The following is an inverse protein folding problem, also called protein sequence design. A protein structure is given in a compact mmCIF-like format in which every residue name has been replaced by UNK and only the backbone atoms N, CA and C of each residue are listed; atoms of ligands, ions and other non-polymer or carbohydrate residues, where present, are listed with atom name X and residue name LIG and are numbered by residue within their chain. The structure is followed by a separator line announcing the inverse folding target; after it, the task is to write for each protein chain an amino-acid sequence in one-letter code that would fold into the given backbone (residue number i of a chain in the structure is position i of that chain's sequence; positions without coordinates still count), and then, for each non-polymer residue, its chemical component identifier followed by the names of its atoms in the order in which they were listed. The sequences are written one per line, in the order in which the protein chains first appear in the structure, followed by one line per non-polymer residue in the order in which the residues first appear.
data_IF_872982342398
#
_entry.id   IF_872982342398
#
_cell.length_a   1.000
_cell.length_b   1.000
_cell.length_c   1.000
_cell.angle_alpha   90.00
_cell.angle_beta   90.00
_cell.angle_gamma   90.00
#
_symmetry.space_group_name_H-M   'P 1'
#
loop_
_entity.id
_entity.type
_entity.pdbx_description
1 polymer ?
#
# COMPACT_ATOMS: atom_id res chain seq x y z
N UNK A 1 14.37 -15.53 24.36
CA UNK A 1 12.98 -16.42 25.31
C UNK A 1 12.26 -15.01 25.51
N UNK A 2 11.22 -15.04 24.77
CA UNK A 2 10.04 -14.19 25.41
C UNK A 2 9.40 -14.06 26.95
N UNK A 3 10.25 -12.99 27.55
CA UNK A 3 9.23 -13.13 29.32
C UNK A 3 8.20 -12.59 29.28
N UNK A 4 7.88 -11.72 28.95
CA UNK A 4 6.27 -11.04 29.17
C UNK A 4 6.34 -9.99 28.07
N UNK A 5 5.64 -9.10 28.30
CA UNK A 5 5.29 -7.46 27.32
C UNK A 5 5.25 -6.18 28.07
N UNK A 6 5.37 -5.25 27.65
CA UNK A 6 5.25 -4.07 28.31
C UNK A 6 4.36 -3.55 27.40
N UNK A 7 3.12 -2.64 28.27
CA UNK A 7 2.03 -1.70 27.46
C UNK A 7 2.15 -0.12 27.95
N UNK A 8 2.27 0.46 27.45
CA UNK A 8 2.35 2.28 27.91
C UNK A 8 0.96 2.64 26.94
N UNK A 9 -0.26 3.19 27.72
CA UNK A 9 -0.82 4.37 27.08
C UNK A 9 -1.24 5.40 27.67
N UNK A 10 -1.07 6.55 27.28
CA UNK A 10 -1.00 7.76 28.00
C UNK A 10 -0.55 7.62 29.58
N UNK A 11 0.50 7.45 29.18
CA UNK A 11 1.17 7.32 30.95
C UNK A 11 0.82 6.25 31.69
N UNK A 12 -0.01 5.50 31.77
CA UNK A 12 -0.43 4.26 32.06
C UNK A 12 0.29 3.05 31.58
N UNK A 13 1.29 2.48 32.37
CA UNK A 13 2.37 1.48 32.32
C UNK A 13 1.44 0.14 32.86
N UNK A 14 1.84 -1.15 31.87
CA UNK A 14 0.86 -2.66 32.05
C UNK A 14 2.15 -3.29 31.96
N UNK A 15 3.03 -3.57 32.43
CA UNK A 15 4.11 -4.96 32.83
C UNK A 15 3.79 -6.53 33.31
N UNK A 16 3.49 -6.68 32.06
CA UNK A 16 2.75 -8.63 32.03
C UNK A 16 3.85 -9.18 32.10
N UNK A 17 4.47 -9.90 32.54
CA UNK A 17 5.53 -11.29 32.80
C UNK A 17 4.21 -12.64 32.43
N UNK A 18 4.69 -13.40 31.34
CA UNK A 18 4.42 -14.09 31.26
C UNK A 18 4.26 -15.60 32.15
N UNK A 19 5.32 -15.52 33.25
CA UNK A 19 5.35 -16.55 34.48
C UNK A 19 4.47 -16.22 35.31
N UNK A 20 3.79 -14.83 35.45
CA UNK A 20 2.71 -14.56 36.78
C UNK A 20 1.29 -14.75 36.15
N UNK A 21 0.80 -15.08 35.29
CA UNK A 21 -0.35 -15.25 34.12
C UNK A 21 -0.80 -16.39 34.84
N UNK A 22 -1.93 -16.45 35.63
CA UNK A 22 -2.79 -17.87 36.04
C UNK A 22 -2.90 -18.80 34.78
N UNK A 23 -2.24 -19.84 34.71
CA UNK A 23 -2.87 -20.95 33.78
C UNK A 23 -2.04 -21.12 32.59
N UNK A 24 -0.82 -20.42 32.74
CA UNK A 24 0.29 -20.52 31.88
C UNK A 24 1.01 -21.52 32.13
N UNK A 25 1.23 -22.77 31.69
CA UNK A 25 2.68 -23.68 32.13
C UNK A 25 3.95 -22.80 31.63
N UNK A 26 4.76 -22.61 32.65
CA UNK A 26 5.98 -21.72 32.22
C UNK A 26 7.16 -22.43 31.45
N UNK A 27 6.63 -23.92 31.31
CA UNK A 27 7.14 -24.88 30.00
C UNK A 27 6.67 -24.66 28.76
N UNK A 28 7.42 -23.63 27.83
CA UNK A 28 7.16 -23.42 26.81
C UNK A 28 6.14 -23.07 26.24
N UNK A 29 5.37 -21.88 26.81
CA UNK A 29 4.31 -20.77 26.25
C UNK A 29 4.92 -19.94 25.05
N UNK A 30 4.46 -20.93 23.64
CA UNK A 30 4.25 -19.82 22.28
C UNK A 30 3.58 -18.67 22.09
N UNK A 31 4.35 -17.68 21.88
CA UNK A 31 3.89 -16.26 21.56
C UNK A 31 3.50 -16.18 20.18
N UNK A 32 2.45 -16.64 20.18
CA UNK A 32 2.64 -16.35 18.30
C UNK A 32 2.65 -14.86 17.97
N UNK A 33 3.50 -14.14 17.53
CA UNK A 33 3.77 -13.11 16.80
C UNK A 33 2.97 -12.83 15.55
N UNK A 34 2.07 -11.93 15.53
CA UNK A 34 1.42 -11.33 14.15
C UNK A 34 2.45 -10.76 13.82
N UNK A 35 2.74 -11.34 12.28
CA UNK A 35 3.92 -11.10 11.23
C UNK A 35 3.33 -10.19 11.50
N UNK A 36 4.72 -8.57 10.94
CA UNK A 36 3.98 -7.61 10.13
C UNK A 36 3.54 -7.30 8.84
N UNK A 37 2.34 -6.90 8.86
CA UNK A 37 1.14 -6.76 7.76
C UNK A 37 2.52 -6.31 6.19
N UNK A 38 2.22 -6.59 5.29
CA UNK A 38 3.37 -5.47 4.36
C UNK A 38 2.48 -4.27 4.06
N UNK A 39 3.71 -3.39 4.02
CA UNK A 39 3.03 -1.81 4.37
C UNK A 39 3.84 -1.13 2.35
N UNK A 40 3.16 -0.79 1.86
CA UNK A 40 3.56 -0.25 0.45
C UNK A 40 2.89 1.21 0.55
N UNK A 41 3.70 2.00 0.21
CA UNK A 41 3.25 3.56 -0.19
C UNK A 41 3.34 3.69 -1.62
N UNK A 42 2.04 4.47 -1.61
CA UNK A 42 1.88 4.74 -3.28
C UNK A 42 2.15 6.62 -3.39
N UNK A 43 2.61 6.94 -4.37
CA UNK A 43 2.72 8.28 -4.54
C UNK A 43 2.58 8.66 -6.49
N UNK A 44 2.26 9.45 -6.95
CA UNK A 44 1.91 9.48 -8.04
C UNK A 44 2.72 11.37 -8.56
N UNK A 45 3.35 11.36 -10.45
CA UNK A 45 3.84 12.73 -10.30
C UNK A 45 2.59 13.46 -10.43
N UNK A 46 1.68 13.49 -10.58
CA UNK A 46 0.49 14.48 -10.99
C UNK A 46 -0.49 15.19 -9.61
N UNK A 47 -0.47 16.19 -9.18
CA UNK A 47 -1.07 16.69 -7.86
C UNK A 47 -2.59 15.88 -7.84
N UNK A 48 -2.18 15.47 -6.63
CA UNK A 48 -3.95 15.00 -5.28
C UNK A 48 -4.60 15.85 -5.83
N UNK A 49 -5.72 15.34 -6.63
CA UNK A 49 -7.11 16.31 -6.14
C UNK A 49 -7.34 16.04 -4.87
N UNK A 50 -7.95 17.58 -4.20
CA UNK A 50 -8.21 18.11 -3.11
C UNK A 50 -9.50 17.09 -1.82
N UNK A 51 -9.73 16.48 -2.77
CA UNK A 51 -10.95 15.67 -2.14
C UNK A 51 -10.42 13.73 -1.93
N UNK A 52 -9.85 13.77 -0.59
CA UNK A 52 -10.11 12.40 -0.40
C UNK A 52 -10.48 12.50 1.64
N UNK A 53 -11.87 12.38 2.27
CA UNK A 53 -11.99 12.42 3.59
C UNK A 53 -10.52 11.62 4.07
N UNK A 54 -10.03 11.93 5.07
CA UNK A 54 -9.09 11.10 5.79
C UNK A 54 -9.59 9.42 5.77
N UNK A 55 -8.86 8.56 5.20
CA UNK A 55 -9.80 7.17 5.52
C UNK A 55 -9.13 7.23 7.23
N UNK A 56 -10.23 6.15 7.46
CA UNK A 56 -10.61 5.82 9.04
C UNK A 56 -9.38 4.19 8.43
N UNK A 57 -9.34 3.84 10.54
CA UNK A 57 -8.55 3.02 10.31
C UNK A 57 -9.68 1.79 9.82
N UNK A 58 -8.90 0.74 8.41
CA UNK A 58 -9.54 0.11 8.27
C UNK A 58 -10.36 0.45 6.70
N UNK A 59 -10.00 1.65 6.00
CA UNK A 59 -10.22 1.98 4.85
C UNK A 59 -9.70 1.64 3.92
N UNK A 60 -10.18 1.60 2.53
CA UNK A 60 -9.49 1.05 1.37
C UNK A 60 -8.41 2.28 0.77
N UNK A 61 -7.49 2.29 1.16
CA UNK A 61 -6.54 3.85 0.75
C UNK A 61 -6.41 3.95 -0.66
N UNK A 62 -7.73 5.35 -1.03
CA UNK A 62 -7.71 5.50 -2.54
C UNK A 62 -6.66 7.15 -2.59
N UNK A 63 -6.25 6.87 -3.99
CA UNK A 63 -5.38 8.48 -4.00
C UNK A 63 -5.90 8.83 -5.37
N UNK A 64 -6.84 9.78 -5.60
CA UNK A 64 -7.15 10.65 -6.47
C UNK A 64 -6.18 11.49 -7.33
N UNK A 65 -6.42 11.33 -8.58
CA UNK A 65 -5.46 12.54 -9.57
C UNK A 65 -6.59 13.09 -10.33
N UNK A 66 -6.95 14.58 -10.77
CA UNK A 66 -7.57 14.59 -11.76
C UNK A 66 -6.61 15.12 -13.07
N UNK A 67 -7.12 15.14 -14.21
CA UNK A 67 -6.51 15.64 -15.60
C UNK A 67 -7.68 15.50 -16.83
N UNK A 68 -6.90 16.67 -17.28
CA UNK A 68 -8.09 17.60 -18.16
C UNK A 68 -7.23 17.06 -19.64
N UNK A 69 -7.42 16.65 -20.62
CA UNK A 69 -7.26 16.20 -21.90
C UNK A 69 -7.85 16.41 -23.04
N UNK A 70 -7.09 17.19 -23.84
CA UNK A 70 -7.61 17.61 -25.25
C UNK A 70 -7.40 16.66 -26.25
N UNK A 71 -8.46 15.77 -27.36
CA UNK A 71 -8.10 14.84 -28.20
C UNK A 71 -6.73 14.72 -28.61
N UNK A 72 -6.03 13.86 -28.90
CA UNK A 72 -5.09 13.43 -29.10
C UNK A 72 -4.21 13.08 -28.44
N UNK A 73 -4.34 13.82 -27.30
CA UNK A 73 -3.22 14.20 -26.35
C UNK A 73 -2.93 13.05 -25.11
N UNK A 74 -1.86 12.65 -25.14
CA UNK A 74 -1.04 11.31 -24.08
C UNK A 74 -0.93 12.68 -22.85
N UNK A 75 -0.97 11.84 -21.88
CA UNK A 75 -0.15 12.10 -20.33
C UNK A 75 0.24 11.56 -19.65
N UNK A 76 1.35 11.17 -19.37
CA UNK A 76 2.00 10.66 -18.18
C UNK A 76 2.01 10.93 -17.36
N UNK A 77 1.41 9.52 -16.37
CA UNK A 77 1.30 9.24 -14.72
C UNK A 77 2.37 8.28 -14.30
N UNK A 78 3.47 9.05 -13.82
CA UNK A 78 4.26 8.33 -12.80
C UNK A 78 4.07 7.95 -11.94
N UNK A 79 3.69 6.16 -11.84
CA UNK A 79 3.44 6.12 -9.91
C UNK A 79 4.85 5.23 -9.66
N UNK A 80 5.13 5.93 -8.32
CA UNK A 80 5.78 5.32 -7.31
C UNK A 80 5.24 4.32 -6.22
N UNK A 81 6.05 3.00 -5.87
CA UNK A 81 5.96 2.22 -4.88
C UNK A 81 6.98 2.31 -4.00
N UNK A 82 6.57 2.41 -2.74
CA UNK A 82 8.15 2.01 -1.96
C UNK A 82 6.92 1.01 -0.58
N UNK A 83 8.09 0.53 -0.80
CA UNK A 83 7.84 -0.50 0.59
C UNK A 83 8.05 -0.31 1.73
N UNK A 84 7.33 0.64 2.83
CA UNK A 84 7.73 0.96 3.52
C UNK A 84 7.27 0.14 4.97
N UNK A 85 7.25 -1.31 4.53
CA UNK A 85 7.12 -2.50 5.69
C UNK A 85 8.31 -2.62 5.95
N UNK A 86 8.40 -4.14 6.82
CA UNK A 86 9.93 -4.54 7.29
C UNK A 86 10.68 -5.79 6.48
N UNK A 87 9.05 -6.72 5.55
CA UNK A 87 9.35 -7.94 5.14
C UNK A 87 9.02 -7.32 3.73
N UNK A 88 10.24 -8.00 2.31
CA UNK A 88 9.76 -7.82 1.24
C UNK A 88 8.70 -8.17 1.03
N UNK A 89 8.49 -7.52 -0.32
CA UNK A 89 7.12 -7.75 -1.45
C UNK A 89 7.47 -8.73 -2.61
N UNK A 90 6.71 -9.43 -2.60
CA UNK A 90 7.12 -10.98 -3.76
C UNK A 90 6.18 -10.43 -5.08
N UNK A 91 5.26 -10.14 -4.88
CA UNK A 91 4.43 -9.83 -6.04
C UNK A 91 3.71 -8.32 -6.70
N UNK A 92 3.89 -7.87 -7.86
CA UNK A 92 2.96 -6.71 -8.08
C UNK A 92 1.75 -7.57 -8.82
N UNK A 93 0.86 -7.10 -9.53
CA UNK A 93 -0.49 -7.09 -10.01
C UNK A 93 -0.88 -5.81 -10.49
N UNK A 94 -0.84 -5.12 -11.55
CA UNK A 94 -1.76 -3.79 -11.88
C UNK A 94 -3.13 -3.94 -12.89
N UNK A 95 -4.07 -3.66 -12.19
CA UNK A 95 -5.22 -3.78 -12.94
C UNK A 95 -5.96 -2.43 -13.29
N UNK A 96 -6.90 -2.19 -13.97
CA UNK A 96 -7.74 -0.85 -14.68
C UNK A 96 -9.00 -1.11 -14.41
N UNK A 97 -9.80 -0.53 -13.56
CA UNK A 97 -11.37 -0.26 -14.08
C UNK A 97 -11.95 0.66 -14.47
N UNK A 98 -12.39 0.97 -15.31
CA UNK A 98 -13.70 2.05 -16.27
C UNK A 98 -14.48 2.40 -15.89
N UNK A 99 -14.56 3.38 -14.92
CA UNK A 99 -16.58 3.84 -14.51
C UNK A 99 -16.48 4.97 -15.56
N UNK A 100 -17.29 4.66 -16.30
CA UNK A 100 -17.78 5.97 -17.03
C UNK A 100 -19.55 6.26 -16.96
N UNK A 101 -19.40 7.86 -16.75
CA UNK A 101 -20.19 8.74 -15.99
C UNK A 101 -21.47 8.94 -16.90
N UNK A 102 -20.96 8.88 -18.47
CA UNK A 102 -21.58 9.93 -19.46
C UNK A 102 -21.89 8.66 -20.85
N UNK A 103 -21.64 7.49 -20.91
CA UNK A 103 -22.30 6.78 -21.57
C UNK A 103 -21.14 6.45 -22.83
N UNK A 104 -20.30 7.44 -23.52
CA UNK A 104 -19.60 7.97 -24.66
C UNK A 104 -18.20 7.80 -24.68
N UNK A 105 -17.59 6.64 -23.81
CA UNK A 105 -16.00 6.62 -24.24
C UNK A 105 -15.58 5.13 -24.43
N UNK A 106 -15.34 4.39 -25.59
CA UNK A 106 -15.08 3.26 -26.50
C UNK A 106 -13.39 3.69 -26.35
N UNK A 107 -13.30 2.38 -25.99
CA UNK A 107 -11.56 2.27 -26.50
C UNK A 107 -10.55 2.05 -25.14
N UNK A 108 -9.41 1.82 -25.02
CA UNK A 108 -8.15 2.07 -24.10
C UNK A 108 -8.01 3.09 -23.60
N UNK A 109 -8.06 3.73 -22.68
CA UNK A 109 -7.46 4.86 -22.16
C UNK A 109 -6.12 4.81 -21.51
N UNK A 110 -6.20 3.80 -20.99
CA UNK A 110 -4.88 3.30 -20.24
C UNK A 110 -4.13 1.99 -21.16
N UNK A 111 -2.64 2.87 -20.75
CA UNK A 111 -1.55 1.31 -20.92
C UNK A 111 -0.22 1.87 -19.84
N UNK A 112 0.34 0.43 -19.65
CA UNK A 112 1.43 0.30 -19.03
C UNK A 112 2.18 -0.60 -19.61
N UNK A 113 3.63 -0.42 -19.13
CA UNK A 113 4.50 -1.68 -19.14
C UNK A 113 5.27 -1.82 -18.16
N UNK A 114 5.08 -3.10 -17.34
CA UNK A 114 5.63 -3.74 -16.14
C UNK A 114 7.15 -4.36 -16.31
N UNK A 115 7.80 -4.56 -17.49
CA UNK A 115 8.93 -5.32 -17.14
C UNK A 115 10.19 -5.10 -16.70
N UNK A 116 10.53 -3.63 -16.49
CA UNK A 116 11.12 -3.03 -15.71
C UNK A 116 11.18 -3.11 -14.17
N UNK A 117 9.52 -3.08 -13.92
CA UNK A 117 8.95 -2.59 -12.45
C UNK A 117 8.93 -4.16 -11.91
N UNK A 118 8.67 -5.26 -12.48
CA UNK A 118 8.66 -6.32 -12.05
C UNK A 118 9.94 -7.23 -11.99
N UNK A 119 11.03 -6.28 -12.75
CA UNK A 119 12.66 -7.38 -12.38
C UNK A 119 12.77 -6.34 -11.35
N UNK A 120 12.66 -5.43 -10.61
CA UNK A 120 12.86 -5.22 -9.22
C UNK A 120 12.44 -5.60 -8.14
N UNK A 121 11.28 -6.84 -7.91
CA UNK A 121 10.88 -8.03 -7.23
C UNK A 121 11.62 -8.74 -7.00
N UNK A 122 11.55 -9.30 -5.84
CA UNK A 122 11.05 -9.18 -4.84
C UNK A 122 11.91 -7.50 -4.28
N UNK A 123 10.59 -6.64 -3.86
CA UNK A 123 10.79 -5.32 -3.19
C UNK A 123 11.19 -5.30 -1.77
N UNK A 124 12.34 -5.08 -1.57
CA UNK A 124 13.35 -4.61 -0.58
C UNK A 124 12.55 -3.64 0.76
N UNK A 125 12.46 -3.80 2.31
CA UNK A 125 11.99 -2.45 2.89
C UNK A 125 13.11 -1.67 2.12
N UNK A 126 12.23 -0.38 2.19
CA UNK A 126 12.96 1.17 1.97
C UNK A 126 13.07 1.19 0.23
N UNK A 127 13.15 0.20 -0.52
CA UNK A 127 13.14 0.31 -1.66
C UNK A 127 11.99 0.49 -2.37
N UNK A 128 12.44 1.57 -3.36
CA UNK A 128 11.34 2.58 -4.54
C UNK A 128 10.98 1.81 -5.67
N UNK A 129 9.87 0.93 -6.45
CA UNK A 129 9.64 0.29 -7.91
C UNK A 129 8.66 1.75 -8.72
N UNK A 130 8.75 1.69 -9.48
CA UNK A 130 8.40 3.23 -10.38
C UNK A 130 7.79 2.54 -11.92
N UNK A 131 6.63 2.97 -12.17
CA UNK A 131 6.34 2.33 -13.37
C UNK A 131 5.30 3.75 -13.98
N UNK A 132 5.18 3.83 -15.40
CA UNK A 132 4.38 5.29 -16.23
C UNK A 132 3.18 4.05 -16.59
N UNK A 133 1.87 5.01 -16.01
CA UNK A 133 0.73 4.52 -16.68
C UNK A 133 0.73 5.93 -18.04
N UNK A 134 0.22 5.21 -18.94
CA UNK A 134 -0.25 6.54 -20.16
C UNK A 134 -1.17 6.48 -19.95
N UNK A 135 -1.89 8.00 -20.01
CA UNK A 135 -3.65 8.29 -20.30
C UNK A 135 -3.73 8.96 -21.50
N UNK A 136 -4.27 8.01 -22.48
CA UNK A 136 -4.33 8.71 -23.85
C UNK A 136 -6.03 8.87 -24.02
N UNK A 137 -6.10 10.14 -24.93
CA UNK A 137 -7.53 10.33 -25.39
C UNK A 137 -7.78 10.00 -26.32
N UNK A 138 -8.53 9.83 -27.40
CA UNK A 138 -8.85 9.40 -28.87
C UNK A 138 -10.09 9.94 -29.12
#
# INVERSE_FOLDING_TARGET
MVTGYHTSVFGVFSDCLLDKLPGIKTSGCTVEVIPSLPRLQISTSLPRSARTLQPSPGDEITTSVSVQLYNGETQPLVIKLENIGTEPLEKLEVTSKMINIKGKLFGDFLSWNLEDTLSQFPLKPGNVAVFTVYIKVK
#
